data_IF_050488641830
#
_entry.id   IF_050488641830
#
_cell.length_a   1.000
_cell.length_b   1.000
_cell.length_c   1.000
_cell.angle_alpha   90.00
_cell.angle_beta   90.00
_cell.angle_gamma   90.00
#
_symmetry.space_group_name_H-M   'P 1'
#
loop_
_entity.id
_entity.type
_entity.pdbx_description
1 polymer ?
#
# COMPACT_ATOMS: atom_id res chain seq x y z
N UNK A 1 -40.46 -11.44 -66.35
CA UNK A 1 -39.68 -10.38 -65.30
C UNK A 1 -38.72 -11.24 -64.24
N UNK A 2 -37.59 -11.07 -64.51
CA UNK A 2 -36.59 -12.08 -63.46
C UNK A 2 -36.43 -11.18 -62.73
N UNK A 3 -36.09 -11.26 -61.46
CA UNK A 3 -35.53 -10.49 -60.62
C UNK A 3 -34.13 -11.31 -59.95
N UNK A 4 -33.03 -9.85 -59.92
CA UNK A 4 -32.20 -11.22 -59.74
C UNK A 4 -31.56 -11.11 -57.79
N UNK A 5 -31.24 -11.88 -57.76
CA UNK A 5 -30.94 -12.69 -56.36
C UNK A 5 -29.44 -11.14 -55.83
N UNK A 6 -29.45 -10.27 -55.19
CA UNK A 6 -28.15 -10.10 -54.37
C UNK A 6 -27.66 -11.24 -53.34
N UNK A 7 -27.04 -11.61 -53.65
CA UNK A 7 -25.87 -12.07 -52.81
C UNK A 7 -25.06 -11.26 -51.62
N UNK A 8 -25.37 -11.43 -50.73
CA UNK A 8 -24.61 -10.42 -49.56
C UNK A 8 -23.91 -11.40 -49.63
N UNK A 9 -22.06 -11.21 -49.93
CA UNK A 9 -20.72 -11.46 -49.59
C UNK A 9 -20.73 -11.23 -48.49
N UNK A 10 -20.46 -12.01 -47.53
CA UNK A 10 -20.24 -11.99 -45.89
C UNK A 10 -18.59 -11.81 -45.90
N UNK A 11 -18.54 -10.80 -45.64
CA UNK A 11 -16.96 -10.53 -45.79
C UNK A 11 -16.35 -11.45 -44.34
N UNK A 12 -15.05 -11.93 -44.12
CA UNK A 12 -14.76 -13.11 -43.70
C UNK A 12 -14.46 -12.10 -42.42
N UNK A 13 -15.27 -12.12 -40.97
CA UNK A 13 -14.65 -11.77 -39.87
C UNK A 13 -13.43 -12.15 -39.46
N UNK A 14 -12.37 -11.38 -39.20
CA UNK A 14 -11.13 -11.60 -39.36
C UNK A 14 -10.94 -12.14 -37.77
N UNK A 15 -10.49 -13.17 -37.50
CA UNK A 15 -10.08 -13.94 -36.58
C UNK A 15 -9.28 -13.01 -35.60
N UNK A 16 -10.22 -12.09 -34.72
CA UNK A 16 -9.25 -11.60 -33.87
C UNK A 16 -8.92 -12.12 -32.49
N UNK A 17 -7.03 -11.90 -32.59
CA UNK A 17 -6.48 -12.92 -31.65
C UNK A 17 -7.20 -12.62 -30.31
N UNK A 18 -6.96 -13.84 -29.35
CA UNK A 18 -8.09 -13.79 -27.94
C UNK A 18 -7.11 -14.11 -27.27
N UNK A 19 -6.73 -13.76 -25.62
CA UNK A 19 -5.53 -13.63 -24.56
C UNK A 19 -6.81 -14.67 -24.62
N UNK A 20 -5.79 -15.93 -23.42
CA UNK A 20 -6.69 -16.59 -22.28
C UNK A 20 -6.16 -16.21 -21.01
N UNK A 21 -6.79 -15.94 -20.25
CA UNK A 21 -6.61 -15.07 -18.99
C UNK A 21 -6.32 -13.41 -18.71
N UNK A 22 -7.00 -13.37 -19.68
CA UNK A 22 -6.70 -11.29 -19.77
C UNK A 22 -7.31 -10.96 -18.37
N UNK A 23 -7.89 -11.06 -17.02
CA UNK A 23 -7.86 -10.53 -16.23
C UNK A 23 -7.06 -10.64 -15.45
N UNK A 24 -6.23 -11.61 -15.64
CA UNK A 24 -5.03 -11.50 -14.73
C UNK A 24 -3.99 -11.22 -14.98
N UNK A 25 -3.95 -10.57 -16.92
CA UNK A 25 -2.59 -9.58 -17.07
C UNK A 25 -3.12 -8.56 -16.86
N UNK A 26 -3.88 -7.70 -16.49
CA UNK A 26 -4.81 -6.69 -15.92
C UNK A 26 -3.98 -6.68 -14.67
N UNK A 27 -4.76 -7.87 -13.80
CA UNK A 27 -3.86 -8.01 -12.34
C UNK A 27 -2.38 -7.85 -12.49
N UNK A 28 -1.40 -7.99 -13.08
CA UNK A 28 -0.27 -8.04 -13.44
C UNK A 28 0.48 -6.72 -13.75
N UNK A 29 -0.99 -5.57 -14.52
CA UNK A 29 -0.26 -4.83 -14.93
C UNK A 29 -0.38 -3.45 -13.40
N UNK A 30 -1.72 -3.85 -12.34
CA UNK A 30 -1.87 -3.57 -11.21
C UNK A 30 -1.11 -3.94 -10.41
N UNK A 31 -0.51 -4.97 -10.35
CA UNK A 31 0.37 -5.39 -9.45
C UNK A 31 2.52 -4.58 -9.91
N UNK A 32 2.30 -4.13 -11.43
CA UNK A 32 3.39 -3.44 -11.31
C UNK A 32 3.23 -2.14 -11.10
N UNK A 33 1.85 -1.46 -11.34
CA UNK A 33 1.90 -0.12 -10.94
C UNK A 33 2.26 0.38 -9.72
N UNK A 34 1.96 -0.88 -8.36
CA UNK A 34 2.13 -0.66 -7.17
C UNK A 34 2.86 -0.82 -6.96
N UNK A 35 4.18 -1.99 -7.47
CA UNK A 35 5.53 -2.03 -7.56
C UNK A 35 6.28 -0.78 -7.76
N UNK A 36 5.55 0.07 -8.53
CA UNK A 36 6.75 1.36 -9.48
C UNK A 36 6.50 2.39 -8.26
N UNK A 37 5.22 2.66 -7.54
CA UNK A 37 4.44 3.24 -6.61
C UNK A 37 5.44 3.25 -5.44
N UNK A 38 6.03 1.93 -5.16
CA UNK A 38 7.18 1.79 -3.83
C UNK A 38 8.34 2.16 -3.58
N UNK A 39 8.46 1.75 -5.18
CA UNK A 39 9.73 2.12 -5.53
C UNK A 39 10.44 3.68 -5.61
N UNK A 40 9.23 4.33 -5.85
CA UNK A 40 9.23 5.92 -5.97
C UNK A 40 9.12 6.36 -4.82
N UNK A 41 8.99 5.64 -3.29
CA UNK A 41 8.84 6.21 -2.26
C UNK A 41 10.22 5.52 -1.58
N UNK A 42 10.78 4.74 -1.50
CA UNK A 42 12.05 4.02 -1.38
C UNK A 42 13.41 5.03 -2.05
N UNK A 43 13.06 5.74 -2.68
CA UNK A 43 14.00 6.54 -3.35
C UNK A 43 14.53 7.27 -2.94
N UNK A 44 13.78 8.59 -2.29
CA UNK A 44 14.15 9.34 -1.04
C UNK A 44 14.95 8.76 -0.26
N UNK A 45 14.04 7.57 0.82
CA UNK A 45 14.29 6.85 2.08
C UNK A 45 15.77 6.55 1.77
N UNK A 46 16.42 5.29 0.93
CA UNK A 46 17.65 5.38 0.48
C UNK A 46 19.08 6.95 0.45
N UNK A 47 18.04 7.61 -0.06
CA UNK A 47 19.03 8.42 -0.85
C UNK A 47 18.92 9.43 0.68
N UNK A 48 18.78 9.46 1.43
CA UNK A 48 18.46 10.32 2.82
C UNK A 48 19.66 11.61 3.19
N UNK A 49 20.50 10.12 3.36
CA UNK A 49 21.74 10.47 4.25
C UNK A 49 22.96 11.45 2.80
N UNK A 50 22.82 10.49 1.77
CA UNK A 50 23.20 11.44 0.71
C UNK A 50 22.93 12.88 0.41
N UNK A 51 21.70 12.90 0.47
CA UNK A 51 20.84 13.95 0.42
C UNK A 51 21.33 15.51 1.50
N UNK A 52 21.09 14.60 2.48
CA UNK A 52 21.23 15.45 3.92
C UNK A 52 22.94 16.31 3.34
N UNK A 53 23.70 15.47 3.28
CA UNK A 53 25.60 15.69 2.94
C UNK A 53 25.35 16.52 1.75
N UNK A 54 24.72 16.37 0.29
CA UNK A 54 24.71 17.11 -0.62
C UNK A 54 23.93 18.76 -0.43
N UNK A 55 22.83 18.90 0.41
CA UNK A 55 21.94 20.18 0.52
C UNK A 55 22.00 20.10 1.61
N UNK A 56 23.06 19.89 2.86
CA UNK A 56 22.93 20.00 4.26
C UNK A 56 21.53 20.27 5.29
N UNK A 57 20.78 19.46 4.97
CA UNK A 57 19.51 18.97 4.88
C UNK A 57 19.76 19.07 6.85
N UNK A 58 18.79 19.45 7.55
CA UNK A 58 18.42 19.09 8.86
C UNK A 58 17.63 18.08 8.79
N UNK A 59 17.53 17.31 10.16
CA UNK A 59 16.65 16.19 10.20
C UNK A 59 15.08 16.18 10.27
N UNK A 60 14.57 17.71 10.68
CA UNK A 60 13.57 18.02 10.79
C UNK A 60 13.53 18.71 8.93
N UNK A 61 14.23 19.00 8.52
CA UNK A 61 13.87 19.29 7.03
C UNK A 61 13.33 18.10 6.15
N UNK A 62 13.78 16.74 6.30
CA UNK A 62 13.59 15.72 5.82
C UNK A 62 12.25 15.24 6.48
N UNK A 63 11.73 15.19 8.02
CA UNK A 63 11.03 15.09 8.19
C UNK A 63 9.46 15.60 7.65
N UNK A 64 9.40 17.29 7.31
CA UNK A 64 8.57 17.67 6.56
C UNK A 64 9.02 17.77 5.10
N UNK A 65 9.93 16.76 4.16
CA UNK A 65 9.98 16.44 3.29
C UNK A 65 9.03 15.56 3.08
N UNK A 66 8.86 14.41 3.92
CA UNK A 66 8.18 13.37 3.79
C UNK A 66 6.79 13.84 4.67
N UNK A 67 6.21 14.62 5.21
CA UNK A 67 5.44 15.31 5.84
C UNK A 67 4.49 15.87 4.44
N UNK A 68 5.30 16.76 3.77
CA UNK A 68 4.56 17.05 1.97
C UNK A 68 3.62 16.23 1.51
N UNK A 69 4.67 14.88 1.11
CA UNK A 69 4.26 13.94 0.36
C UNK A 69 2.82 13.26 1.04
N UNK A 70 2.51 12.87 2.50
CA UNK A 70 1.71 12.30 3.32
C UNK A 70 0.78 12.83 3.21
N UNK A 71 1.16 14.56 3.05
CA UNK A 71 -0.24 15.13 3.42
C UNK A 71 -1.01 15.47 1.92
N UNK A 72 -0.36 15.49 1.01
CA UNK A 72 -0.81 15.30 -0.68
C UNK A 72 -1.46 13.93 -0.69
N UNK A 73 -1.00 12.93 -0.24
CA UNK A 73 -1.23 11.41 -0.47
C UNK A 73 -2.82 11.32 0.65
N UNK A 74 -3.15 12.25 1.57
CA UNK A 74 -3.97 11.80 2.32
C UNK A 74 -5.13 12.97 2.15
N UNK A 75 -5.09 14.07 1.44
CA UNK A 75 -5.87 14.61 0.92
C UNK A 75 -6.58 13.83 -0.84
N UNK A 76 -5.61 13.88 -1.69
CA UNK A 76 -5.66 13.34 -2.87
C UNK A 76 -6.16 12.02 -2.64
N UNK A 77 -6.46 11.09 -1.96
CA UNK A 77 -6.88 9.57 -1.54
C UNK A 77 -8.35 9.65 -1.26
N UNK A 78 -8.94 10.99 -0.72
CA UNK A 78 -10.48 11.01 -1.05
C UNK A 78 -10.77 11.60 -2.52
N UNK A 79 -10.14 12.61 -3.09
CA UNK A 79 -10.60 12.94 -4.47
C UNK A 79 -10.34 12.49 -5.45
N UNK A 80 -9.60 11.50 -5.67
CA UNK A 80 -8.92 10.51 -6.85
C UNK A 80 -9.68 9.69 -6.89
N UNK A 81 -10.31 8.76 -5.91
CA UNK A 81 -11.67 8.02 -5.90
C UNK A 81 -12.83 8.67 -7.20
N UNK A 82 -13.51 9.47 -7.02
CA UNK A 82 -14.12 10.47 -7.76
C UNK A 82 -13.66 10.98 -8.96
N UNK A 83 -12.68 11.10 -9.01
CA UNK A 83 -11.59 11.35 -10.25
C UNK A 83 -12.02 10.07 -11.00
N UNK A 84 -11.03 9.12 -10.61
CA UNK A 84 -11.19 8.11 -11.05
C UNK A 84 -12.91 7.37 -11.81
N UNK A 85 -13.84 7.83 -10.71
CA UNK A 85 -15.11 7.65 -11.18
C UNK A 85 -15.60 7.91 -12.64
N UNK A 86 -15.13 9.50 -12.55
CA UNK A 86 -15.81 10.29 -13.40
C UNK A 86 -14.66 10.35 -14.95
N UNK A 87 -13.73 10.16 -14.95
CA UNK A 87 -12.62 10.08 -15.93
C UNK A 87 -12.73 8.41 -16.23
N UNK A 88 -12.69 7.45 -15.91
CA UNK A 88 -13.03 6.00 -15.95
C UNK A 88 -11.68 5.51 -15.64
N UNK A 89 -11.55 4.34 -15.33
CA UNK A 89 -10.11 3.94 -14.33
C UNK A 89 -8.91 3.59 -16.21
N UNK A 90 -9.36 3.77 -17.51
CA UNK A 90 -8.42 3.51 -18.52
C UNK A 90 -7.58 5.03 -18.48
N UNK A 91 -8.28 6.07 -18.23
CA UNK A 91 -7.74 7.40 -18.65
C UNK A 91 -7.16 7.76 -17.25
N UNK A 92 -8.22 7.82 -15.86
CA UNK A 92 -7.50 7.99 -14.94
C UNK A 92 -6.49 7.53 -13.96
N UNK A 93 -6.53 6.16 -14.61
CA UNK A 93 -4.99 6.03 -13.94
C UNK A 93 -3.97 6.10 -15.04
N UNK A 94 -4.41 6.35 -16.04
CA UNK A 94 -2.79 7.18 -16.80
C UNK A 94 -2.60 8.30 -16.85
N UNK A 95 -3.07 9.03 -16.59
CA UNK A 95 -3.05 10.49 -16.15
C UNK A 95 -2.16 10.88 -14.84
N UNK A 96 -2.81 9.97 -13.66
CA UNK A 96 -2.09 9.60 -12.80
C UNK A 96 -0.86 9.10 -12.49
N UNK A 97 -0.47 7.64 -13.17
CA UNK A 97 0.63 7.31 -13.70
C UNK A 97 1.71 8.29 -13.99
N UNK A 98 1.03 8.71 -15.49
CA UNK A 98 1.92 10.31 -16.19
C UNK A 98 2.41 11.34 -15.31
N UNK A 99 1.30 11.61 -14.48
CA UNK A 99 1.73 12.99 -13.31
C UNK A 99 2.45 12.52 -11.90
N UNK A 100 2.60 10.65 -11.65
CA UNK A 100 3.58 11.11 -10.42
C UNK A 100 5.36 10.75 -10.85
N UNK A 101 5.13 9.82 -12.18
CA UNK A 101 6.17 9.47 -12.97
C UNK A 101 6.76 10.92 -13.46
N UNK A 102 6.34 12.06 -13.72
CA UNK A 102 7.18 13.27 -14.07
C UNK A 102 7.80 13.87 -12.60
N UNK A 103 6.50 13.49 -11.66
CA UNK A 103 6.92 13.96 -10.09
C UNK A 103 7.88 13.21 -9.81
N UNK A 104 7.57 12.08 -9.55
CA UNK A 104 9.32 11.54 -9.04
C UNK A 104 10.55 11.96 -9.90
N UNK A 105 10.53 11.86 -11.20
CA UNK A 105 11.38 12.78 -12.04
C UNK A 105 12.20 14.00 -11.69
N UNK A 106 10.98 14.95 -11.42
CA UNK A 106 11.28 16.27 -11.05
C UNK A 106 12.43 16.06 -9.37
N UNK A 107 12.15 15.70 -8.66
CA UNK A 107 13.12 15.47 -7.83
C UNK A 107 14.77 15.21 -8.42
N UNK A 108 15.10 14.96 -9.61
CA UNK A 108 16.50 14.86 -9.99
C UNK A 108 16.79 16.37 -10.29
N UNK A 109 15.90 17.61 -10.24
CA UNK A 109 16.50 19.07 -10.60
C UNK A 109 16.34 19.71 -9.31
N UNK A 110 15.87 19.14 -8.24
CA UNK A 110 15.40 19.77 -7.16
C UNK A 110 17.35 20.03 -6.39
N UNK A 111 16.84 21.38 -5.87
CA UNK A 111 18.33 21.96 -5.23
C UNK A 111 17.95 22.31 -3.74
N UNK A 112 16.72 22.52 -3.37
CA UNK A 112 16.50 23.39 -2.30
C UNK A 112 15.51 22.79 -1.25
N UNK A 113 15.03 22.29 -0.23
CA UNK A 113 14.30 21.79 0.67
C UNK A 113 12.51 22.17 0.20
N UNK A 114 12.72 23.47 -0.15
CA UNK A 114 11.51 23.62 -0.56
C UNK A 114 10.89 23.06 -2.25
N UNK A 115 12.17 22.97 -2.85
CA UNK A 115 11.57 21.85 -4.10
C UNK A 115 11.42 20.60 -3.72
N UNK A 116 12.49 19.82 -3.18
CA UNK A 116 11.79 18.51 -3.02
C UNK A 116 10.92 18.15 -1.78
N UNK A 117 10.38 19.15 -1.03
CA UNK A 117 8.84 18.93 -0.33
C UNK A 117 7.45 19.19 -1.29
N UNK A 118 7.52 20.46 -2.42
CA UNK A 118 6.98 20.48 -3.67
C UNK A 118 7.01 19.22 -4.55
N UNK A 119 8.28 18.26 -4.72
CA UNK A 119 8.00 17.50 -6.08
C UNK A 119 7.40 16.21 -4.73
N UNK A 120 7.57 15.97 -3.66
CA UNK A 120 7.15 15.37 -2.87
C UNK A 120 5.11 15.52 -2.74
N UNK A 121 5.21 16.20 -2.59
CA UNK A 121 3.66 16.87 -2.64
C UNK A 121 2.80 16.33 -4.16
N UNK A 122 4.02 16.66 -5.16
CA UNK A 122 3.01 16.91 -6.32
C UNK A 122 3.59 15.17 -6.93
N UNK A 123 4.11 14.15 -6.14
CA UNK A 123 4.57 12.74 -5.89
C UNK A 123 3.34 12.37 -5.08
N UNK A 124 3.07 12.55 -4.18
CA UNK A 124 2.42 11.77 -3.21
C UNK A 124 0.60 12.30 -3.80
N UNK A 125 0.22 13.61 -4.49
CA UNK A 125 -0.87 13.61 -4.77
C UNK A 125 -1.50 12.92 -6.31
N UNK A 126 -0.23 12.60 -7.06
CA UNK A 126 -0.40 11.83 -8.27
C UNK A 126 -0.49 10.04 -7.79
N UNK A 127 0.24 9.83 -6.93
CA UNK A 127 0.28 8.17 -5.93
C UNK A 127 -0.96 7.53 -5.58
N UNK A 128 -1.45 8.64 -5.07
CA UNK A 128 -2.96 8.56 -4.07
C UNK A 128 -3.98 8.04 -5.42
N UNK A 129 -4.32 7.93 -6.17
CA UNK A 129 -5.12 7.20 -6.82
C UNK A 129 -5.02 6.19 -7.97
N UNK A 130 -3.45 5.22 -7.20
CA UNK A 130 -3.31 4.18 -7.75
C UNK A 130 -4.35 2.98 -7.10
N UNK A 131 -4.20 3.08 -5.44
CA UNK A 131 -5.53 2.15 -4.93
C UNK A 131 -6.36 2.65 -5.02
N UNK A 132 -7.46 3.43 -5.19
CA UNK A 132 -8.92 3.77 -5.70
C UNK A 132 -8.97 3.08 -7.15
N UNK A 133 -8.16 2.82 -8.53
CA UNK A 133 -8.08 2.51 -9.27
C UNK A 133 -7.85 1.20 -9.62
N UNK A 134 -6.83 0.87 -8.97
CA UNK A 134 -6.54 -0.29 -8.76
C UNK A 134 -8.13 -1.25 -8.34
N UNK A 135 -8.57 -1.37 -6.85
CA UNK A 135 -9.32 -2.07 -6.56
C UNK A 135 -11.10 -1.79 -7.29
N UNK A 136 -11.51 -0.49 -8.19
CA UNK A 136 -12.30 -0.37 -9.42
C UNK A 136 -11.53 -1.47 -10.23
N UNK A 137 -10.69 -1.14 -10.58
CA UNK A 137 -10.27 -2.18 -11.84
C UNK A 137 -10.65 -3.97 -11.43
N UNK A 138 -10.23 -4.38 -9.92
CA UNK A 138 -10.69 -5.11 -10.01
C UNK A 138 -11.95 -5.87 -10.01
N UNK A 139 -13.03 -4.44 -9.09
CA UNK A 139 -14.21 -4.91 -9.17
C UNK A 139 -14.76 -4.92 -10.57
N UNK A 140 -14.03 -4.05 -11.93
CA UNK A 140 -14.88 -4.41 -13.17
C UNK A 140 -14.12 -5.88 -13.56
N UNK A 141 -13.17 -6.46 -13.71
CA UNK A 141 -12.39 -7.44 -13.90
C UNK A 141 -12.41 -8.86 -12.98
N UNK A 142 -12.92 -8.84 -11.94
CA UNK A 142 -12.95 -10.03 -11.18
C UNK A 142 -14.50 -10.43 -11.15
N UNK A 143 -14.74 -11.80 -10.76
CA UNK A 143 -15.89 -12.14 -9.95
C UNK A 143 -15.60 -11.80 -8.92
N UNK A 144 -16.91 -11.68 -7.74
CA UNK A 144 -16.75 -11.60 -6.51
C UNK A 144 -15.93 -12.29 -5.71
N UNK A 145 -15.81 -13.96 -5.67
CA UNK A 145 -15.24 -14.94 -5.71
C UNK A 145 -13.49 -14.44 -5.46
N UNK A 146 -12.75 -14.12 -6.87
CA UNK A 146 -11.76 -13.86 -6.99
C UNK A 146 -11.08 -12.38 -6.64
N UNK A 147 -12.33 -11.28 -6.31
CA UNK A 147 -11.65 -9.55 -5.85
C UNK A 147 -10.62 -9.98 -4.73
N UNK A 148 -10.44 -10.63 -3.82
CA UNK A 148 -9.87 -10.81 -2.41
C UNK A 148 -8.31 -11.25 -2.88
N UNK A 149 -8.28 -12.44 -3.92
CA UNK A 149 -7.23 -13.00 -4.30
C UNK A 149 -6.49 -11.64 -5.29
N UNK A 150 -6.66 -11.26 -6.30
CA UNK A 150 -6.63 -10.12 -7.21
C UNK A 150 -6.13 -8.64 -6.08
N UNK A 151 -6.62 -8.85 -5.37
CA UNK A 151 -6.50 -7.52 -4.36
C UNK A 151 -5.10 -7.91 -3.87
N UNK A 152 -4.94 -8.97 -2.98
CA UNK A 152 -4.06 -9.37 -2.40
C UNK A 152 -2.71 -9.43 -3.33
N UNK A 153 -2.94 -9.66 -4.38
CA UNK A 153 -1.89 -10.43 -5.58
C UNK A 153 -1.26 -8.81 -5.61
N UNK A 154 -1.91 -7.95 -6.48
CA UNK A 154 -1.71 -6.47 -6.57
C UNK A 154 -1.04 -5.62 -5.74
N UNK A 155 -1.61 -5.98 -4.27
CA UNK A 155 -1.20 -5.40 -3.15
C UNK A 155 0.15 -5.90 -2.76
N UNK A 156 0.64 -7.24 -2.75
CA UNK A 156 1.76 -7.52 -3.07
C UNK A 156 3.05 -6.55 -3.87
N UNK A 157 2.66 -6.28 -4.89
CA UNK A 157 3.55 -5.11 -5.83
C UNK A 157 3.97 -4.07 -4.29
N UNK A 158 3.47 -3.76 -3.55
CA UNK A 158 4.11 -2.84 -2.51
C UNK A 158 5.28 -3.22 -2.06
N UNK A 159 5.63 -4.47 -1.30
CA UNK A 159 6.10 -4.82 -0.50
C UNK A 159 7.78 -5.53 -1.80
N UNK A 160 6.95 -5.93 -2.94
CA UNK A 160 8.12 -6.13 -3.72
C UNK A 160 8.77 -4.29 -4.36
N UNK A 161 8.27 -3.84 -4.43
CA UNK A 161 8.45 -2.21 -4.78
C UNK A 161 9.21 -1.64 -3.44
N UNK A 162 9.31 -2.03 -2.41
CA UNK A 162 10.00 -1.63 -1.67
C UNK A 162 11.10 -2.53 -1.50
N UNK A 163 11.18 -3.68 -1.92
CA UNK A 163 12.35 -4.78 -1.59
C UNK A 163 13.67 -4.22 -2.80
N UNK A 164 13.04 -4.34 -4.23
CA UNK A 164 13.41 -4.13 -5.50
C UNK A 164 13.77 -2.59 -5.30
N UNK A 165 13.18 -1.37 -4.94
CA UNK A 165 13.39 -0.12 -4.78
C UNK A 165 14.92 0.49 -4.10
N UNK A 166 15.07 -0.33 -2.65
CA UNK A 166 16.06 -0.30 -1.79
C UNK A 166 16.98 -1.01 -2.81
N UNK A 167 17.39 -1.96 -3.28
CA UNK A 167 18.39 -2.49 -3.94
C UNK A 167 19.03 -1.68 -5.21
N UNK A 168 17.85 -1.40 -6.01
CA UNK A 168 17.94 -0.45 -7.24
C UNK A 168 18.09 0.78 -7.18
N UNK A 169 17.80 1.86 -6.51
CA UNK A 169 18.14 2.72 -6.29
C UNK A 169 19.87 2.87 -5.33
N UNK A 170 20.61 2.32 -4.29
CA UNK A 170 21.31 2.01 -3.97
C UNK A 170 22.54 1.59 -5.50
N UNK A 171 21.95 0.70 -5.81
CA UNK A 171 22.97 0.30 -7.62
C UNK A 171 23.09 1.72 -8.45
N UNK A 172 21.68 2.36 -8.61
CA UNK A 172 21.75 3.42 -9.70
C UNK A 172 22.95 4.40 -9.36
N UNK A 173 22.73 4.80 -7.88
CA UNK A 173 23.39 6.15 -7.06
C UNK A 173 24.63 5.31 -7.60
N UNK A 174 25.23 4.43 -7.17
CA UNK A 174 26.55 3.95 -7.42
C UNK A 174 27.62 3.76 -8.30
N UNK A 175 26.36 3.40 -9.71
CA UNK A 175 26.93 3.49 -10.93
C UNK A 175 27.29 5.09 -11.54
N UNK A 176 25.91 5.88 -10.74
CA UNK A 176 26.21 6.98 -11.91
C UNK A 176 26.25 8.50 -10.83
N UNK A 177 24.79 8.54 -10.23
CA UNK A 177 24.58 9.41 -9.21
C UNK A 177 23.01 9.50 -9.17
N UNK A 178 22.34 10.44 -7.23
CA UNK A 178 21.69 10.07 -7.40
C UNK A 178 20.38 10.82 -7.96
N UNK A 179 20.51 11.62 -8.75
CA UNK A 179 19.56 11.91 -9.96
C UNK A 179 19.17 10.69 -11.02
N UNK A 180 20.47 10.46 -11.30
CA UNK A 180 19.94 8.62 -12.14
C UNK A 180 18.55 8.03 -11.61
N UNK A 181 19.17 7.85 -10.13
CA UNK A 181 17.54 7.29 -9.03
C UNK A 181 16.79 7.38 -9.48
N UNK A 182 16.49 8.71 -9.66
CA UNK A 182 14.84 9.48 -9.73
C UNK A 182 14.36 9.45 -11.00
N UNK A 183 15.51 9.66 -12.14
CA UNK A 183 15.10 9.72 -13.41
C UNK A 183 14.44 8.30 -13.83
N UNK A 184 15.11 7.21 -13.25
CA UNK A 184 15.40 5.93 -13.95
C UNK A 184 13.93 4.92 -13.01
N UNK A 185 13.71 5.69 -11.54
CA UNK A 185 12.52 4.68 -11.22
C UNK A 185 11.27 5.63 -11.70
N UNK A 186 11.52 7.02 -11.73
CA UNK A 186 10.15 7.66 -12.21
C UNK A 186 10.06 7.04 -13.72
N UNK A 187 11.14 7.05 -14.79
CA UNK A 187 11.18 6.40 -16.12
C UNK A 187 9.87 4.69 -16.08
N UNK A 188 10.17 4.26 -15.06
CA UNK A 188 9.13 2.82 -15.19
C UNK A 188 7.95 3.08 -15.62
N UNK A 189 7.37 4.15 -14.90
CA UNK A 189 5.79 4.33 -14.72
C UNK A 189 5.52 4.98 -16.22
N UNK A 190 6.57 5.38 -17.07
CA UNK A 190 6.36 5.25 -18.07
C UNK A 190 6.79 4.16 -19.01
N UNK A 191 7.03 2.85 -18.87
CA UNK A 191 7.14 1.59 -19.24
C UNK A 191 5.73 0.83 -19.22
N UNK A 192 4.73 1.45 -17.98
CA UNK A 192 3.80 1.08 -17.42
C UNK A 192 2.70 1.38 -18.54
N UNK A 193 2.73 2.91 -19.03
CA UNK A 193 2.25 3.32 -19.78
C UNK A 193 1.81 3.00 -21.12
N UNK A 194 2.96 2.49 -21.60
CA UNK A 194 3.05 1.71 -23.12
C UNK A 194 1.83 0.58 -23.10
N UNK A 195 1.94 -0.24 -22.12
CA UNK A 195 0.70 -1.51 -21.67
C UNK A 195 -0.31 -1.22 -21.34
N UNK A 196 -0.61 0.20 -20.60
CA UNK A 196 -2.02 -0.27 -20.19
C UNK A 196 -2.69 0.74 -20.84
N UNK A 197 -2.89 1.31 -21.70
CA UNK A 197 -3.75 1.88 -22.12
C UNK A 197 -4.07 0.74 -23.34
N UNK A 198 -3.52 0.29 -23.96
CA UNK A 198 -3.79 -0.51 -24.76
C UNK A 198 -4.63 -1.87 -24.30
N UNK A 199 -3.40 -2.27 -23.31
CA UNK A 199 -4.32 -3.73 -22.62
C UNK A 199 -5.38 -3.34 -22.03
N UNK A 200 -5.43 -2.15 -20.88
CA UNK A 200 -7.04 -1.46 -19.98
C UNK A 200 -8.22 -1.34 -21.35
N UNK A 201 -9.54 -2.22 -21.45
CA UNK A 201 -10.63 -1.74 -21.57
C UNK A 201 -11.68 -1.72 -20.22
N UNK A 202 -12.73 -1.76 -20.21
CA UNK A 202 -14.56 -2.43 -19.80
C UNK A 202 -14.36 -3.46 -20.36
N UNK A 203 -14.34 -4.97 -19.56
CA UNK A 203 -14.49 -6.38 -20.11
C UNK A 203 -15.34 -6.32 -21.30
N UNK A 204 -16.96 -5.47 -21.04
CA UNK A 204 -17.65 -5.90 -22.28
C UNK A 204 -17.43 -5.05 -23.77
N UNK A 205 -16.59 -4.37 -23.67
CA UNK A 205 -15.56 -3.36 -24.87
C UNK A 205 -14.35 -3.90 -25.09
N UNK A 206 -13.78 -5.23 -24.49
CA UNK A 206 -12.74 -5.72 -24.78
C UNK A 206 -12.44 -6.22 -26.17
N UNK A 207 -11.85 -6.32 -27.04
CA UNK A 207 -11.86 -6.82 -28.06
C UNK A 207 -11.24 -8.15 -27.91
N UNK A 208 -10.49 -8.18 -27.22
CA UNK A 208 -9.39 -9.80 -27.01
C UNK A 208 -9.78 -10.57 -25.82
N UNK A 209 -10.86 -10.23 -25.32
CA UNK A 209 -11.70 -11.10 -24.65
C UNK A 209 -12.36 -12.52 -24.63
N UNK A 210 -12.34 -13.44 -24.41
CA UNK A 210 -13.18 -14.45 -24.91
C UNK A 210 -14.47 -14.63 -24.07
N UNK A 211 -15.38 -14.92 -25.08
CA UNK A 211 -16.79 -15.04 -24.20
C UNK A 211 -16.72 -15.68 -22.90
N UNK A 212 -15.93 -16.67 -22.75
CA UNK A 212 -16.15 -17.49 -21.77
C UNK A 212 -15.66 -16.86 -20.22
N UNK A 213 -14.53 -16.06 -20.83
CA UNK A 213 -14.26 -15.10 -19.83
C UNK A 213 -15.13 -13.85 -19.31
N UNK A 214 -15.36 -13.54 -20.55
CA UNK A 214 -16.60 -12.36 -20.10
C UNK A 214 -17.83 -13.10 -18.85
N UNK A 215 -18.06 -13.81 -19.65
CA UNK A 215 -19.31 -14.76 -18.88
C UNK A 215 -18.98 -15.19 -17.72
N UNK A 216 -17.75 -15.39 -17.59
CA UNK A 216 -17.22 -15.97 -16.00
C UNK A 216 -16.97 -14.56 -14.87
N UNK A 217 -16.33 -13.22 -15.66
CA UNK A 217 -16.73 -11.78 -15.21
C UNK A 217 -17.52 -11.63 -14.58
N UNK A 218 -19.22 -11.79 -15.31
CA UNK A 218 -20.10 -11.23 -15.10
C UNK A 218 -21.23 -12.50 -14.19
N UNK A 219 -20.12 -13.89 -13.97
CA UNK A 219 -21.30 -14.52 -13.33
C UNK A 219 -22.26 -14.12 -12.26
N UNK A 220 -21.30 -13.58 -11.75
CA UNK A 220 -22.26 -12.76 -10.17
C UNK A 220 -23.23 -11.51 -9.92
N UNK A 221 -23.27 -11.04 -11.02
CA UNK A 221 -24.08 -9.62 -11.39
C UNK A 221 -25.74 -10.18 -11.51
N UNK A 222 -26.18 -11.35 -11.54
CA UNK A 222 -27.41 -12.08 -11.09
C UNK A 222 -28.01 -11.96 -10.15
N UNK A 223 -27.07 -12.22 -8.91
CA UNK A 223 -26.98 -12.95 -7.32
C UNK A 223 -27.85 -11.13 -6.51
N UNK A 224 -27.77 -9.85 -7.08
CA UNK A 224 -27.91 -8.60 -6.86
C UNK A 224 -29.45 -8.11 -6.60
N UNK A 225 -30.25 -8.97 -6.83
CA UNK A 225 -31.85 -8.80 -6.18
C UNK A 225 -32.43 -9.36 -4.92
N UNK A 226 -31.72 -9.19 -3.68
CA UNK A 226 -32.19 -9.52 -2.29
C UNK A 226 -31.88 -8.14 -1.72
N UNK A 227 -33.66 -7.36 -1.18
CA UNK A 227 -33.33 -6.50 -0.86
C UNK A 227 -32.19 -5.41 -0.34
N UNK A 228 -31.39 -4.40 -1.00
CA UNK A 228 -30.09 -3.40 -0.59
C UNK A 228 -30.75 -2.61 0.51
N UNK A 229 -30.45 -3.31 1.87
CA UNK A 229 -30.35 -2.45 2.77
C UNK A 229 -29.82 -1.13 3.11
N UNK A 230 -30.16 -0.33 3.35
CA UNK A 230 -29.47 1.12 3.33
C UNK A 230 -28.41 1.53 3.93
N UNK A 231 -26.98 1.66 3.61
CA UNK A 231 -26.00 1.96 3.69
C UNK A 231 -25.98 2.63 4.95
N UNK A 232 -25.01 2.52 6.18
CA UNK A 232 -25.17 3.22 7.63
C UNK A 232 -24.90 4.29 6.84
N UNK A 233 -25.62 5.34 7.10
CA UNK A 233 -24.53 6.92 7.46
C UNK A 233 -23.06 6.63 7.86
N UNK A 234 -21.83 7.49 7.34
CA UNK A 234 -20.88 7.06 8.17
C UNK A 234 -21.17 7.83 9.36
N UNK A 235 -21.75 9.02 9.96
CA UNK A 235 -22.31 9.38 11.36
C UNK A 235 -22.41 8.49 12.04
N UNK A 236 -23.18 7.50 11.51
CA UNK A 236 -23.95 6.20 12.51
C UNK A 236 -22.57 5.34 12.81
N UNK A 237 -21.87 4.87 11.62
CA UNK A 237 -20.87 4.24 11.84
C UNK A 237 -19.80 4.66 13.34
N UNK A 238 -19.80 6.16 13.11
CA UNK A 238 -18.77 6.75 14.16
C UNK A 238 -18.96 6.93 15.59
N UNK A 239 -20.38 6.46 15.54
CA UNK A 239 -21.10 6.98 16.71
C UNK A 239 -21.17 4.95 17.80
N UNK A 240 -20.36 4.06 17.31
CA UNK A 240 -20.13 2.63 17.38
C UNK A 240 -18.37 2.82 17.81
N UNK A 241 -18.11 2.24 19.44
CA UNK A 241 -17.17 2.04 19.84
C UNK A 241 -16.27 1.22 19.03
N UNK A 242 -16.76 0.25 18.40
CA UNK A 242 -16.32 -0.92 17.40
C UNK A 242 -15.29 -0.15 16.37
N UNK A 243 -15.90 1.28 15.76
CA UNK A 243 -15.55 1.67 14.62
C UNK A 243 -14.07 2.15 14.89
N UNK A 244 -14.27 2.77 16.35
CA UNK A 244 -12.99 3.78 16.74
C UNK A 244 -12.23 2.17 17.17
N UNK A 245 -12.38 1.30 17.68
CA UNK A 245 -11.76 0.72 17.86
C UNK A 245 -10.56 -0.08 16.67
N UNK A 246 -10.60 -0.36 15.55
CA UNK A 246 -10.41 -0.21 14.10
C UNK A 246 -9.60 0.93 13.96
N UNK A 247 -10.12 2.16 13.64
CA UNK A 247 -9.82 3.95 13.40
C UNK A 247 -8.67 4.01 14.70
N UNK A 248 -8.93 3.95 15.81
CA UNK A 248 -7.89 3.87 16.40
C UNK A 248 -6.19 2.89 16.78
N UNK A 249 -6.82 1.49 16.59
CA UNK A 249 -5.51 0.72 15.90
C UNK A 249 -5.22 0.76 15.02
N UNK A 250 -5.53 1.04 13.80
CA UNK A 250 -4.59 2.04 12.18
C UNK A 250 -4.15 3.37 12.71
N UNK A 251 -4.64 4.29 13.54
CA UNK A 251 -3.77 5.62 14.06
C UNK A 251 -2.64 5.21 14.63
N UNK A 252 -2.61 4.10 15.56
CA UNK A 252 -1.00 4.17 16.63
C UNK A 252 -0.44 3.24 15.82
N UNK A 253 -1.14 2.62 15.03
CA UNK A 253 -0.07 1.57 14.38
C UNK A 253 0.88 1.22 12.79
N UNK A 254 -0.04 2.13 11.97
CA UNK A 254 0.16 2.80 10.62
C UNK A 254 1.27 3.47 10.48
N UNK A 255 1.58 4.34 11.64
CA UNK A 255 2.44 5.44 11.64
C UNK A 255 4.13 4.61 11.52
N UNK A 256 4.28 3.49 12.52
CA UNK A 256 5.21 2.68 12.36
C UNK A 256 5.82 2.16 11.17
N UNK A 257 4.95 1.78 10.32
CA UNK A 257 5.31 1.17 9.09
C UNK A 257 5.74 2.48 8.34
N UNK A 258 5.27 3.53 8.26
CA UNK A 258 5.85 4.82 7.54
C UNK A 258 6.94 5.17 8.18
N UNK A 259 7.34 4.84 9.37
CA UNK A 259 8.44 5.17 9.90
C UNK A 259 9.39 4.43 9.37
N UNK A 260 9.49 2.92 9.54
CA UNK A 260 10.03 2.12 8.88
C UNK A 260 10.52 2.23 7.69
N UNK A 261 9.62 2.67 6.63
CA UNK A 261 9.91 3.14 5.04
C UNK A 261 10.85 3.96 4.77
N UNK A 262 10.71 5.08 5.89
CA UNK A 262 11.61 5.96 5.14
C UNK A 262 12.90 6.63 6.23
N UNK A 263 12.42 6.05 7.31
CA UNK A 263 13.47 5.86 8.16
C UNK A 263 14.62 4.87 8.57
N UNK A 264 14.38 3.98 8.15
CA UNK A 264 15.04 2.45 8.53
C UNK A 264 16.50 2.48 7.12
N UNK A 265 16.58 2.54 6.44
CA UNK A 265 18.01 3.07 5.37
C UNK A 265 19.04 4.08 6.00
N UNK A 266 18.42 4.92 6.41
CA UNK A 266 19.21 5.88 7.32
C UNK A 266 19.54 5.51 8.63
N UNK A 267 18.83 4.91 9.50
CA UNK A 267 19.31 3.95 10.58
C UNK A 267 20.17 3.19 10.51
N UNK A 268 19.95 2.28 9.38
CA UNK A 268 21.29 1.11 9.37
C UNK A 268 23.06 2.14 8.64
N UNK A 269 22.77 3.23 8.01
CA UNK A 269 23.72 3.84 7.68
C UNK A 269 24.83 4.64 8.75
N UNK A 270 23.57 5.69 9.33
CA UNK A 270 24.05 6.58 10.09
C UNK A 270 24.49 5.55 11.59
N UNK A 271 23.04 4.80 12.16
CA UNK A 271 23.39 4.35 13.49
C UNK A 271 23.99 2.92 13.52
N UNK A 272 24.10 2.23 11.86
CA UNK A 272 24.63 0.96 12.26
C UNK A 272 26.10 0.35 11.21
N UNK A 273 26.32 2.08 10.70
CA UNK A 273 27.76 1.80 9.76
C UNK A 273 27.62 1.39 8.23
N UNK A 274 26.49 0.86 8.04
CA UNK A 274 26.28 0.27 6.59
C UNK A 274 26.60 1.14 5.88
N UNK A 275 27.00 0.87 4.61
CA UNK A 275 27.98 1.55 3.51
C UNK A 275 26.38 1.60 2.74
N UNK A 276 26.24 2.21 1.31
CA UNK A 276 25.23 2.29 1.20
C UNK A 276 25.56 1.01 -0.19
N UNK A 277 26.28 0.44 -0.29
CA UNK A 277 26.23 -0.96 -0.82
C UNK A 277 25.70 -1.96 -0.04
N UNK A 278 25.95 -2.13 1.14
CA UNK A 278 25.76 -2.85 2.24
C UNK A 278 23.69 -2.53 2.27
N UNK A 279 23.15 -1.72 2.35
CA UNK A 279 22.22 -1.26 2.53
C UNK A 279 21.02 -1.51 1.13
N UNK A 280 22.18 -1.68 0.13
CA UNK A 280 21.45 -2.24 -1.21
C UNK A 280 21.47 -3.81 -1.21
N UNK A 281 22.55 -4.52 -0.78
CA UNK A 281 22.37 -5.75 -0.41
C UNK A 281 21.68 -6.54 0.76
N UNK A 282 21.56 -5.64 1.45
CA UNK A 282 20.97 -6.33 2.80
C UNK A 282 19.37 -5.39 3.29
N UNK A 283 19.43 -4.38 2.86
CA UNK A 283 18.09 -3.47 3.46
C UNK A 283 16.66 -3.52 2.70
N UNK A 284 16.61 -4.52 2.03
CA UNK A 284 15.62 -5.45 1.41
C UNK A 284 14.79 -6.29 2.68
N UNK A 285 15.66 -7.08 3.35
CA UNK A 285 15.46 -7.95 3.84
C UNK A 285 14.27 -7.82 5.00
N UNK A 286 14.11 -6.73 6.09
CA UNK A 286 13.21 -6.31 6.62
C UNK A 286 11.79 -6.27 5.83
N UNK A 287 11.81 -5.71 4.35
CA UNK A 287 10.64 -5.80 3.94
C UNK A 287 9.81 -6.99 2.98
N UNK A 288 10.93 -7.98 3.28
CA UNK A 288 10.71 -9.26 2.18
C UNK A 288 10.35 -10.14 3.75
N UNK A 289 10.95 -10.04 5.25
CA UNK A 289 10.60 -10.77 5.84
C UNK A 289 8.70 -9.74 6.20
N UNK A 290 8.47 -8.78 6.15
CA UNK A 290 7.44 -8.29 6.20
C UNK A 290 6.37 -9.24 5.74
N UNK A 291 6.48 -9.54 4.06
CA UNK A 291 5.13 -9.88 2.99
C UNK A 291 5.20 -11.44 3.79
N UNK A 292 6.25 -12.08 4.65
CA UNK A 292 5.86 -13.37 5.28
C UNK A 292 5.01 -13.23 6.85
N UNK A 293 5.40 -12.46 7.47
CA UNK A 293 4.50 -11.47 8.48
C UNK A 293 3.05 -11.58 7.98
N UNK A 294 3.22 -10.83 7.23
CA UNK A 294 1.56 -10.93 6.92
C UNK A 294 0.67 -12.15 6.58
N UNK A 295 1.23 -13.07 5.56
CA UNK A 295 0.57 -14.29 5.75
C UNK A 295 0.48 -14.91 6.35
N UNK A 296 1.86 -14.82 7.29
CA UNK A 296 1.45 -16.23 8.47
C UNK A 296 0.79 -15.63 9.72
N UNK A 297 0.46 -14.32 10.36
CA UNK A 297 -0.53 -13.39 10.86
C UNK A 297 -1.92 -13.90 10.25
N UNK A 298 -2.32 -13.77 8.64
CA UNK A 298 -3.52 -14.06 8.54
C UNK A 298 -3.60 -15.38 8.60
N UNK A 299 -2.77 -16.03 8.33
CA UNK A 299 -2.82 -17.96 8.43
C UNK A 299 -3.17 -18.39 10.26
N UNK A 300 -2.49 -17.70 10.81
CA UNK A 300 -2.23 -18.07 12.37
C UNK A 300 -3.95 -18.14 12.28
N UNK A 301 -4.22 -16.95 12.68
CA UNK A 301 -5.94 -16.76 13.14
C UNK A 301 -6.69 -17.85 12.53
N UNK A 302 -6.54 -17.36 11.19
CA UNK A 302 -7.20 -18.84 10.37
C UNK A 302 -7.38 -20.21 10.39
N UNK A 303 -5.73 -20.99 10.91
CA UNK A 303 -5.77 -21.95 11.69
C UNK A 303 -6.61 -22.34 13.09
N UNK A 304 -6.25 -21.55 13.84
CA UNK A 304 -6.64 -21.36 15.10
C UNK A 304 -8.16 -21.52 15.38
N UNK A 305 -8.54 -20.96 13.98
CA UNK A 305 -10.65 -21.26 14.13
C UNK A 305 -10.81 -22.69 13.47
N UNK A 306 -10.05 -22.91 12.76
CA UNK A 306 -10.22 -24.89 12.16
C UNK A 306 -9.81 -25.70 12.95
N UNK A 307 -8.93 -25.06 14.11
CA UNK A 307 -8.61 -25.89 15.43
C UNK A 307 -9.89 -25.44 16.76
N UNK A 308 -10.95 -24.63 16.13
CA UNK A 308 -11.90 -24.80 17.06
C UNK A 308 -12.28 -23.48 18.12
N UNK A 309 -11.55 -22.58 18.00
CA UNK A 309 -11.20 -21.51 18.45
C UNK A 309 -12.54 -20.74 18.28
N UNK A 310 -12.92 -19.98 18.85
CA UNK A 310 -13.91 -18.72 18.73
C UNK A 310 -13.00 -17.96 18.10
N UNK A 311 -14.13 -17.18 16.86
CA UNK A 311 -13.78 -15.74 16.24
C UNK A 311 -12.77 -14.56 17.07
N UNK A 312 -13.61 -14.85 18.48
CA UNK A 312 -13.12 -13.76 19.27
C UNK A 312 -11.39 -13.87 19.86
N UNK A 313 -11.42 -15.20 20.02
CA UNK A 313 -9.82 -15.60 20.63
C UNK A 313 -9.38 -15.75 19.85
N UNK A 314 -9.40 -16.17 18.44
CA UNK A 314 -8.36 -16.41 17.24
C UNK A 314 -7.64 -14.71 16.78
N UNK A 315 -8.53 -13.94 16.71
CA UNK A 315 -8.29 -12.66 16.15
C UNK A 315 -7.68 -12.01 17.34
N UNK A 316 -8.11 -11.82 18.62
CA UNK A 316 -7.26 -11.13 19.48
C UNK A 316 -6.10 -11.57 20.50
N UNK A 317 -6.31 -13.41 20.05
CA UNK A 317 -4.56 -13.94 20.31
C UNK A 317 -3.93 -13.22 18.79
N UNK A 318 -4.04 -13.43 17.97
CA UNK A 318 -3.21 -13.33 16.82
C UNK A 318 -2.51 -11.87 16.60
N UNK A 319 -3.66 -10.72 16.68
CA UNK A 319 -2.92 -9.50 17.34
C UNK A 319 -2.42 -9.40 18.07
N UNK A 320 -2.43 -10.08 19.56
CA UNK A 320 -1.55 -9.82 21.04
C UNK A 320 -0.08 -10.58 20.68
N UNK A 321 -0.24 -11.28 19.95
CA UNK A 321 1.17 -12.23 19.50
C UNK A 321 1.86 -10.99 18.53
N UNK A 322 1.27 -10.68 17.40
CA UNK A 322 2.48 -9.45 16.78
C UNK A 322 2.39 -8.59 17.55
N UNK A 323 1.45 -8.35 18.31
CA UNK A 323 1.67 -6.77 18.96
C UNK A 323 2.50 -7.21 20.35
N UNK A 324 3.00 -8.61 20.86
CA UNK A 324 4.44 -8.85 21.58
C UNK A 324 5.45 -9.55 20.83
N UNK A 325 5.38 -9.32 19.86
CA UNK A 325 6.65 -9.02 18.64
C UNK A 325 7.25 -7.52 18.48
N UNK A 326 6.65 -6.57 18.56
CA UNK A 326 6.81 -5.54 18.06
C UNK A 326 8.21 -5.01 19.40
N UNK A 327 8.40 -5.30 20.41
CA UNK A 327 9.10 -4.81 21.04
C UNK A 327 10.88 -5.45 20.98
N UNK A 328 10.66 -5.92 19.76
CA UNK A 328 12.14 -6.40 19.09
C UNK A 328 12.95 -5.28 18.21
N UNK A 329 11.99 -4.68 17.31
CA UNK A 329 12.79 -3.25 17.43
C UNK A 329 13.13 -2.41 18.30
N UNK A 330 12.89 -2.40 19.83
CA UNK A 330 13.59 -1.68 20.99
C UNK A 330 15.38 -2.70 21.11
N UNK A 331 14.80 -4.21 21.32
CA UNK A 331 15.91 -4.59 21.36
C UNK A 331 16.91 -4.64 20.01
N UNK A 332 16.93 -4.20 18.68
CA UNK A 332 16.86 -3.86 17.78
C UNK A 332 18.20 -2.54 17.76
N UNK A 333 17.86 -1.82 18.61
CA UNK A 333 18.83 -0.46 19.17
C UNK A 333 19.64 -0.83 19.39
N UNK A 334 19.37 -1.96 20.64
CA UNK A 334 20.53 -2.29 21.74
C UNK A 334 21.29 -3.06 21.46
N UNK A 335 20.84 -4.13 20.58
CA UNK A 335 21.89 -5.05 19.58
C UNK A 335 23.26 -4.85 19.45
N UNK A 336 24.28 -5.38 19.52
CA UNK A 336 25.96 -5.07 19.83
C UNK A 336 25.98 -5.47 17.97
N UNK A 337 25.36 -6.18 17.47
CA UNK A 337 26.24 -6.48 16.14
C UNK A 337 24.87 -6.17 14.78
N UNK A 338 25.31 -5.12 13.95
CA UNK A 338 24.85 -4.52 13.18
C UNK A 338 23.62 -6.13 12.14
N UNK A 339 24.27 -6.90 12.22
CA UNK A 339 22.88 -8.07 11.53
C UNK A 339 22.15 -8.67 12.43
N UNK A 340 22.60 -8.89 13.91
CA UNK A 340 21.70 -9.11 14.35
C UNK A 340 20.39 -7.81 15.20
N UNK A 341 20.89 -6.41 14.60
CA UNK A 341 19.31 -5.12 14.36
C UNK A 341 18.58 -5.59 13.68
N UNK A 342 19.80 -6.37 11.95
CA UNK A 342 18.53 -6.12 11.14
C UNK A 342 17.72 -6.96 11.04
N UNK A 343 18.41 -8.60 11.89
CA UNK A 343 17.48 -9.54 12.22
C UNK A 343 16.33 -9.45 12.98
N UNK A 344 16.42 -8.66 14.10
CA UNK A 344 15.54 -8.18 14.81
C UNK A 344 14.02 -6.79 14.04
N UNK A 345 14.34 -5.93 13.52
CA UNK A 345 14.04 -5.17 12.93
C UNK A 345 13.05 -5.87 11.60
N UNK A 346 13.67 -7.03 11.01
CA UNK A 346 12.93 -7.82 10.30
C UNK A 346 11.44 -8.71 11.03
N UNK A 347 11.88 -8.98 12.46
CA UNK A 347 10.86 -9.51 13.14
C UNK A 347 9.89 -8.59 13.61
N UNK A 348 10.12 -7.52 13.59
CA UNK A 348 8.96 -6.39 14.10
C UNK A 348 8.49 -5.95 13.03
N UNK A 349 8.96 -5.66 11.67
CA UNK A 349 8.22 -5.37 10.53
C UNK A 349 7.22 -6.59 10.21
N UNK A 350 7.83 -7.47 9.96
CA UNK A 350 7.31 -9.45 9.54
C UNK A 350 6.08 -9.19 10.73
N UNK A 351 5.92 -9.03 12.12
CA UNK A 351 5.03 -8.83 13.49
C UNK A 351 3.91 -7.63 12.90
N UNK A 352 4.40 -6.09 12.57
CA UNK A 352 3.36 -4.58 12.20
C UNK A 352 2.89 -5.86 11.01
N UNK A 353 3.17 -6.26 10.08
CA UNK A 353 2.60 -6.97 8.91
C UNK A 353 1.24 -7.98 9.06
N UNK A 354 1.82 -8.46 10.30
CA UNK A 354 0.90 -10.44 10.85
C UNK A 354 -0.75 -9.01 11.41
N UNK A 355 0.23 -7.97 12.27
CA UNK A 355 -0.76 -6.96 12.95
C UNK A 355 -1.96 -6.64 11.80
N UNK A 356 -1.84 -5.94 10.31
CA UNK A 356 -2.09 -5.33 9.66
C UNK A 356 -3.50 -6.48 8.87
N UNK A 357 -2.45 -7.63 8.74
CA UNK A 357 -3.39 -8.42 8.25
C UNK A 357 -4.87 -8.97 9.23
N UNK A 358 -4.76 -8.94 10.17
CA UNK A 358 -5.68 -9.33 11.25
C UNK A 358 -6.72 -8.18 12.00
N UNK A 359 -5.76 -6.95 11.76
CA UNK A 359 -6.90 -5.64 12.10
C UNK A 359 -7.57 -5.24 10.86
N UNK A 360 -7.11 -5.67 9.63
CA UNK A 360 -8.01 -5.32 8.87
C UNK A 360 -9.39 -6.24 8.38
N UNK A 361 -9.15 -7.49 9.21
CA UNK A 361 -10.13 -8.42 8.95
C UNK A 361 -11.17 -8.40 9.93
N UNK A 362 -10.90 -7.93 11.30
CA UNK A 362 -12.03 -7.17 12.33
C UNK A 362 -12.89 -5.80 11.56
N UNK A 363 -12.75 -5.14 10.69
CA UNK A 363 -13.83 -4.51 10.40
C UNK A 363 -14.99 -5.29 9.42
N UNK A 364 -14.23 -6.50 8.90
CA UNK A 364 -15.10 -7.46 7.89
C UNK A 364 -16.16 -8.49 8.90
N UNK A 365 -15.25 -8.53 10.13
CA UNK A 365 -16.00 -9.59 11.24
C UNK A 365 -17.09 -8.77 12.03
N UNK A 366 -17.01 -7.34 12.21
CA UNK A 366 -17.70 -6.86 13.08
C UNK A 366 -18.92 -6.10 12.17
N UNK A 367 -18.76 -5.28 11.47
CA UNK A 367 -19.59 -4.72 10.35
C UNK A 367 -20.10 -5.41 9.27
N UNK A 368 -21.44 -5.62 8.95
CA UNK A 368 -21.68 -5.53 7.34
C UNK A 368 -20.94 -5.44 6.95
N UNK A 369 -21.13 -6.39 5.66
CA UNK A 369 -20.56 -6.77 4.62
C UNK A 369 -20.57 -4.77 3.62
N UNK A 370 -21.88 -4.15 3.35
CA UNK A 370 -21.85 -3.26 2.92
C UNK A 370 -21.60 -2.01 3.14
N UNK A 371 -20.83 -1.94 4.29
CA UNK A 371 -20.19 -0.98 5.35
C UNK A 371 -18.85 -0.94 5.71
N UNK A 372 -18.44 -2.06 5.95
CA UNK A 372 -17.34 -2.84 5.54
C UNK A 372 -16.13 -1.28 4.62
N UNK A 373 -16.41 -1.14 3.58
CA UNK A 373 -15.34 -0.35 3.31
C UNK A 373 -15.41 1.10 3.33
N UNK A 374 -16.40 1.46 3.93
CA UNK A 374 -16.83 2.96 4.90
C UNK A 374 -15.89 2.48 6.11
N UNK A 375 -15.65 1.53 7.15
CA UNK A 375 -14.88 1.56 8.15
C UNK A 375 -13.63 1.61 7.64
N UNK A 376 -13.14 0.24 6.74
CA UNK A 376 -11.79 0.41 6.41
C UNK A 376 -11.33 1.61 6.00
N UNK A 377 -12.13 2.87 5.04
CA UNK A 377 -11.68 3.83 4.61
C UNK A 377 -11.38 5.13 5.83
N UNK A 378 -12.15 4.89 6.40
CA UNK A 378 -11.80 5.61 7.81
C UNK A 378 -10.81 5.06 8.99
N UNK A 379 -10.73 3.87 8.81
CA UNK A 379 -9.18 3.27 9.74
C UNK A 379 -8.20 3.88 8.30
N UNK A 380 -8.31 3.48 6.88
CA UNK A 380 -6.73 4.18 6.32
C UNK A 380 -6.84 5.68 6.55
N UNK A 381 -7.95 6.31 6.29
CA UNK A 381 -7.52 7.95 7.15
C UNK A 381 -6.99 7.92 8.21
N UNK A 382 -7.14 7.46 9.46
CA UNK A 382 -6.65 7.27 10.60
C UNK A 382 -5.27 7.17 10.32
N UNK A 383 -5.06 6.38 9.58
CA UNK A 383 -3.47 5.27 9.32
C UNK A 383 -2.81 6.75 8.81
N UNK A 384 -3.08 7.46 7.68
CA UNK A 384 -2.60 8.38 7.06
C UNK A 384 -2.22 9.36 7.73
N UNK A 385 -3.32 9.83 8.56
CA UNK A 385 -3.02 11.30 9.72
C UNK A 385 -2.22 10.81 10.34
N UNK A 386 -2.20 9.32 11.35
CA UNK A 386 -0.32 8.76 11.65
C UNK A 386 0.70 9.20 10.94
N UNK A 387 0.48 8.24 9.74
CA UNK A 387 1.62 8.81 9.44
C UNK A 387 2.45 10.20 8.86
N UNK A 388 1.25 11.18 8.73
CA UNK A 388 1.74 12.39 8.41
C UNK A 388 2.37 13.03 9.90
N UNK A 389 1.78 12.68 10.53
CA UNK A 389 2.14 13.40 12.22
C UNK A 389 3.99 12.80 12.72
N UNK A 390 3.65 11.05 12.33
CA UNK A 390 5.12 10.73 12.64
C UNK A 390 6.58 11.16 11.81
N UNK A 391 6.11 11.73 10.81
CA UNK A 391 7.31 12.37 10.33
C UNK A 391 8.04 13.60 10.46
N UNK A 392 7.21 14.48 10.94
CA UNK A 392 8.18 15.53 11.55
C UNK A 392 8.21 15.07 12.72
N UNK A 393 7.66 14.66 13.83
CA UNK A 393 8.32 14.13 14.95
C UNK A 393 9.35 13.42 15.09
N UNK A 394 9.56 12.12 13.86
CA UNK A 394 10.93 11.24 13.83
C UNK A 394 12.15 12.28 13.52
N UNK A 395 11.46 13.79 12.41
CA UNK A 395 12.31 14.35 12.01
C UNK A 395 12.98 15.17 13.64
N UNK A 396 12.34 15.88 14.40
CA UNK A 396 13.12 16.65 15.63
C UNK A 396 13.44 15.70 16.51
N UNK A 397 12.51 14.93 16.64
CA UNK A 397 13.24 13.58 17.69
C UNK A 397 14.47 13.15 17.40
N UNK A 398 14.82 13.20 16.16
CA UNK A 398 16.48 13.08 15.83
C UNK A 398 17.48 14.28 15.39
N UNK A 399 16.48 15.23 15.64
CA UNK A 399 17.54 16.58 15.69
C UNK A 399 17.82 16.90 16.91
N UNK A 400 17.08 16.86 17.89
CA UNK A 400 17.25 17.34 19.60
C UNK A 400 18.26 15.81 20.01
N UNK A 401 17.85 14.89 19.83
CA UNK A 401 18.52 14.06 20.61
C UNK A 401 19.53 13.09 20.00
N UNK A 402 19.79 13.20 18.41
CA UNK A 402 20.64 12.25 17.86
C UNK A 402 21.06 10.90 17.82
N UNK A 403 19.47 10.37 18.34
CA UNK A 403 19.30 9.07 18.66
C UNK A 403 17.98 8.50 18.19
N UNK A 404 18.27 7.39 17.53
CA UNK A 404 17.10 6.31 17.19
C UNK A 404 16.24 5.96 18.32
N UNK A 405 16.80 5.93 19.30
CA UNK A 405 16.28 5.13 20.72
C UNK A 405 14.74 5.23 20.80
N UNK A 406 14.43 6.45 21.21
CA UNK A 406 12.92 7.36 21.43
C UNK A 406 12.36 6.49 20.00
N UNK A 407 12.63 6.64 18.88
CA UNK A 407 11.54 6.48 17.81
C UNK A 407 11.42 4.62 18.27
N UNK A 408 12.65 3.84 18.06
CA UNK A 408 12.16 2.76 18.10
C UNK A 408 11.20 1.63 19.87
N UNK A 409 11.36 3.45 20.27
CA UNK A 409 10.49 3.27 21.52
C UNK A 409 8.66 3.24 21.45
N UNK A 410 8.80 4.22 20.51
CA UNK A 410 7.45 4.12 20.29
C UNK A 410 7.40 3.19 19.25
N UNK A 411 7.85 3.20 18.32
CA UNK A 411 7.54 1.97 17.15
C UNK A 411 7.48 0.21 18.11
N UNK A 412 7.97 -0.08 19.54
CA UNK A 412 7.67 -1.21 19.75
C UNK A 412 6.73 -0.99 21.27
N UNK A 413 6.54 -0.31 21.42
CA UNK A 413 5.54 -0.08 22.14
C UNK A 413 3.93 0.26 22.15
N UNK A 414 3.80 0.87 20.80
CA UNK A 414 2.87 0.99 19.98
C UNK A 414 1.44 0.13 19.54
N UNK A 415 1.96 -1.37 19.67
CA UNK A 415 1.33 -2.55 18.79
C UNK A 415 1.01 -2.66 20.43
N UNK A 416 1.48 -2.88 21.83
CA UNK A 416 0.72 -3.11 22.63
C UNK A 416 0.15 -2.36 23.12
N UNK A 417 -0.17 -0.90 23.17
CA UNK A 417 -0.80 0.01 23.59
C UNK A 417 -2.11 -0.26 22.62
N UNK A 418 -1.90 -0.20 21.15
CA UNK A 418 -3.09 -0.54 19.96
C UNK A 418 -4.37 -1.91 20.82
N UNK A 419 -3.36 -2.75 20.57
CA UNK A 419 -4.27 -4.01 21.32
C UNK A 419 -5.35 -4.18 23.10
N UNK A 420 -4.50 -3.35 23.77
CA UNK A 420 -5.23 -2.17 24.87
C UNK A 420 -6.37 -1.97 24.23
N UNK A 421 -6.23 -0.67 23.09
CA UNK A 421 -7.35 -0.28 23.46
C UNK A 421 -8.17 -0.82 21.92
N UNK A 422 -7.76 -1.60 21.30
CA UNK A 422 -8.88 -2.29 20.42
C UNK A 422 -9.52 -3.28 21.42
N UNK A 423 -8.89 -4.10 22.62
CA UNK A 423 -9.44 -4.62 23.44
C UNK A 423 -10.70 -4.11 24.44
N UNK A 424 -10.03 -2.64 24.79
CA UNK A 424 -11.12 -1.94 25.45
C UNK A 424 -11.92 -1.61 24.43
N UNK A 425 -12.76 -0.81 22.98
CA UNK A 425 -13.38 -0.43 22.52
C UNK A 425 -13.72 -1.76 21.52
N UNK A 426 -13.44 -3.09 21.85
CA UNK A 426 -14.52 -3.90 20.76
C UNK A 426 -14.02 -5.45 21.74
N UNK A 427 -14.79 -5.07 22.86
CA UNK A 427 -14.34 -6.32 24.03
C UNK A 427 -14.73 -7.93 23.42
N UNK A 428 -15.65 -8.03 22.14
CA UNK A 428 -16.29 -8.82 21.75
C UNK A 428 -15.92 -8.81 20.58
N UNK A 429 -15.57 -9.72 19.70
CA UNK A 429 -15.77 -9.64 17.87
C UNK A 429 -16.82 -10.13 17.63
N UNK A 430 -17.90 -9.77 17.24
CA UNK A 430 -19.36 -10.00 16.99
C UNK A 430 -19.73 -9.25 16.07
N UNK A 431 -20.36 -9.66 15.14
CA UNK A 431 -20.93 -9.00 14.10
C UNK A 431 -22.64 -7.44 14.62
N UNK A 432 -22.42 -6.33 14.63
CA UNK A 432 -23.00 -5.16 14.85
C UNK A 432 -24.46 -5.51 14.29
N UNK A 433 -25.24 -5.81 15.71
CA UNK A 433 -26.74 -5.83 15.13
C UNK A 433 -27.09 -4.79 14.03
N UNK A 434 -27.39 -4.83 13.18
CA UNK A 434 -28.00 -3.40 12.66
C UNK A 434 -29.42 -3.17 12.67
N UNK A 435 -29.42 -1.97 13.90
CA UNK A 435 -30.40 -1.10 14.18
C UNK A 435 -30.80 -0.67 13.05
#
# INVERSE_FOLDING_TARGET
MNHPATTSTLTPRATRFKLPHLRWTICGLLFFASTVNYIDRQTIAVLKTHLQEAFRWSESDYGWIVFSFQLAYAIMMVVSGRLIDRLGVRLGFSLAMAWWSLAAMAHAVCRTVFQFQAARFLLGAGEAANFPASIKSVAEWFPKKERALATGLFNSGTNIGAVVGTSMVAWLTLQWNWRAAFIFTGALGFIWLLGWPLLYRAPEAHPWLRKQELDYISSDEGETTTQARPRLPWRAILRRRQAWGFVLGKFLTDPIWWFYIFWLPSYLEQARGYSLKQIGMVGWVPFFAASFGGMLGGWMSGDWMKRGWTLNRARKSALLVTALLMPAGIAAVLAPKAWAALALISLAMAAHQGWSANIFTLASDVFPKKDVGTVVGLGGAAGALGGMIIAPVAGYILEYTHSYIPLFIIAGVMHPLAIGVVHWLIPKVEAVEST
#
